data_IF_824904034582
#
_entry.id   IF_824904034582
#
_cell.length_a   1.000
_cell.length_b   1.000
_cell.length_c   1.000
_cell.angle_alpha   90.00
_cell.angle_beta   90.00
_cell.angle_gamma   90.00
#
_symmetry.space_group_name_H-M   'P 1'
#
loop_
_entity.id
_entity.type
_entity.pdbx_description
1 polymer ?
#
# COMPACT_ATOMS: atom_id res chain seq x y z
N UNK A 1 -8.64 -39.39 -17.53
CA UNK A 1 -8.17 -39.12 -18.69
C UNK A 1 -7.49 -37.14 -17.37
N UNK A 2 -6.69 -37.70 -17.85
CA UNK A 2 -5.65 -36.69 -16.85
C UNK A 2 -5.71 -35.73 -18.42
N UNK A 3 -6.22 -34.29 -18.54
CA UNK A 3 -6.30 -32.93 -19.13
C UNK A 3 -4.59 -32.48 -18.65
N UNK A 4 -3.98 -32.78 -19.87
CA UNK A 4 -2.41 -32.12 -20.02
C UNK A 4 -2.76 -30.97 -19.79
N UNK A 5 -1.99 -29.68 -18.96
CA UNK A 5 -2.10 -28.41 -19.21
C UNK A 5 -1.31 -28.48 -20.19
N UNK A 6 -1.27 -27.69 -21.42
CA UNK A 6 -1.15 -27.55 -21.92
C UNK A 6 0.65 -26.23 -21.80
N UNK A 7 1.66 -26.39 -22.08
CA UNK A 7 2.67 -25.45 -21.96
C UNK A 7 2.22 -23.50 -21.87
N UNK A 8 2.33 -23.04 -20.98
CA UNK A 8 2.08 -21.70 -21.18
C UNK A 8 2.06 -20.69 -22.66
N UNK A 9 1.67 -20.23 -23.36
CA UNK A 9 2.12 -19.62 -24.63
C UNK A 9 3.29 -18.75 -24.20
N UNK A 10 4.37 -18.38 -24.55
CA UNK A 10 5.61 -17.46 -24.83
C UNK A 10 6.14 -16.22 -25.07
N UNK A 11 4.08 -16.26 -25.36
CA UNK A 11 3.68 -14.38 -25.85
C UNK A 11 3.22 -13.77 -24.15
N UNK A 12 2.40 -14.63 -23.36
CA UNK A 12 2.09 -14.71 -22.09
C UNK A 12 3.45 -14.07 -20.94
N UNK A 13 4.54 -14.88 -21.30
CA UNK A 13 5.80 -15.31 -20.30
C UNK A 13 6.55 -13.89 -20.75
N UNK A 14 6.32 -13.48 -22.20
CA UNK A 14 7.21 -11.96 -22.43
C UNK A 14 6.64 -10.77 -22.06
N UNK A 15 4.87 -10.82 -22.10
CA UNK A 15 4.14 -9.67 -21.46
C UNK A 15 4.81 -9.85 -20.08
N UNK A 16 4.00 -10.50 -19.00
CA UNK A 16 4.54 -10.90 -17.88
C UNK A 16 5.92 -10.46 -17.20
N UNK A 17 7.37 -10.71 -17.92
CA UNK A 17 8.33 -10.20 -17.93
C UNK A 17 8.79 -8.56 -17.74
N UNK A 18 8.08 -8.25 -19.82
CA UNK A 18 8.18 -7.09 -19.96
C UNK A 18 7.21 -6.27 -18.44
N UNK A 19 5.54 -6.47 -18.14
CA UNK A 19 5.63 -5.73 -16.93
C UNK A 19 6.02 -6.03 -15.23
N UNK A 20 7.11 -7.01 -15.33
CA UNK A 20 7.69 -7.28 -14.13
C UNK A 20 8.64 -6.16 -14.37
N UNK A 21 9.73 -5.65 -15.12
CA UNK A 21 10.53 -5.18 -15.42
C UNK A 21 10.24 -3.93 -15.35
N UNK A 22 8.81 -3.23 -15.97
CA UNK A 22 8.54 -2.31 -15.62
C UNK A 22 8.07 -1.55 -14.44
N UNK A 23 7.61 -2.42 -13.43
CA UNK A 23 7.22 -2.75 -12.01
C UNK A 23 8.46 -2.39 -11.23
N UNK A 24 9.51 -2.86 -11.52
CA UNK A 24 11.13 -3.05 -10.72
C UNK A 24 11.58 -1.65 -11.34
N UNK A 25 11.30 -0.57 -12.57
CA UNK A 25 12.01 0.58 -12.45
C UNK A 25 11.12 1.20 -12.16
N UNK A 26 9.91 1.55 -11.70
CA UNK A 26 8.98 2.01 -11.01
C UNK A 26 9.77 2.07 -9.68
N UNK A 27 9.50 0.83 -8.98
CA UNK A 27 9.92 0.96 -7.65
C UNK A 27 11.80 1.72 -7.31
N UNK A 28 12.28 1.43 -8.25
CA UNK A 28 13.97 2.08 -8.68
C UNK A 28 13.86 3.32 -8.33
N UNK A 29 12.90 3.98 -9.21
CA UNK A 29 12.56 5.38 -9.07
C UNK A 29 12.08 6.06 -7.93
N UNK A 30 11.14 5.49 -7.10
CA UNK A 30 10.34 5.42 -5.88
C UNK A 30 11.92 5.55 -5.03
N UNK A 31 12.66 4.53 -5.09
CA UNK A 31 13.81 4.25 -4.15
C UNK A 31 14.78 5.07 -4.30
N UNK A 32 14.93 5.77 -5.43
CA UNK A 32 16.10 7.07 -5.77
C UNK A 32 15.65 8.19 -5.31
N UNK A 33 14.40 8.14 -5.30
CA UNK A 33 13.85 9.18 -4.63
C UNK A 33 13.81 9.57 -3.45
N UNK A 34 13.92 8.79 -2.58
CA UNK A 34 13.76 8.54 -0.84
C UNK A 34 15.02 9.93 -0.49
N UNK A 35 14.83 10.27 0.26
CA UNK A 35 15.96 11.40 1.04
C UNK A 35 16.55 10.68 2.15
N UNK A 36 17.86 10.45 2.33
CA UNK A 36 19.28 10.32 3.66
C UNK A 36 17.92 9.90 4.59
N UNK A 37 17.02 10.75 5.43
CA UNK A 37 16.39 10.62 6.40
C UNK A 37 15.22 9.51 6.28
N UNK A 38 14.42 9.10 5.38
CA UNK A 38 13.90 8.38 4.94
C UNK A 38 14.21 6.87 4.89
N UNK A 39 15.42 7.29 4.35
CA UNK A 39 16.59 5.45 4.02
C UNK A 39 16.62 5.17 6.00
N UNK A 40 16.88 6.17 6.85
CA UNK A 40 17.32 5.94 8.29
C UNK A 40 15.83 5.68 8.90
N UNK A 41 14.99 6.28 8.44
CA UNK A 41 13.51 6.22 9.49
C UNK A 41 12.79 4.67 8.70
N UNK A 42 12.62 4.42 7.79
CA UNK A 42 12.61 2.85 7.10
C UNK A 42 13.58 2.08 7.28
N UNK A 43 14.71 2.24 8.06
CA UNK A 43 15.45 0.97 8.28
C UNK A 43 15.05 1.04 9.91
N UNK A 44 15.48 1.69 10.82
CA UNK A 44 15.54 1.81 12.00
C UNK A 44 13.70 1.06 12.03
N UNK A 45 12.84 2.00 11.36
CA UNK A 45 10.73 1.00 11.67
C UNK A 45 11.24 -0.17 11.19
N UNK A 46 12.00 -0.83 10.00
CA UNK A 46 11.78 -2.28 9.45
C UNK A 46 12.76 -3.06 10.50
N UNK A 47 13.59 -2.54 11.11
CA UNK A 47 14.53 -3.13 12.50
C UNK A 47 13.28 -3.22 13.97
N UNK A 48 12.90 -2.28 14.17
CA UNK A 48 11.93 -2.45 15.30
C UNK A 48 10.45 -2.81 15.15
N UNK A 49 10.04 -2.88 13.67
CA UNK A 49 9.11 -3.99 13.41
C UNK A 49 8.94 -5.53 13.39
N UNK A 50 10.20 -5.80 13.92
CA UNK A 50 10.81 -7.32 13.78
C UNK A 50 10.63 -7.44 15.07
N UNK A 51 9.81 -9.13 14.92
CA UNK A 51 9.45 -9.74 15.97
C UNK A 51 11.45 -10.18 16.99
N UNK A 52 12.58 -10.31 16.07
CA UNK A 52 13.48 -10.32 16.81
C UNK A 52 13.82 -9.17 17.82
N UNK A 53 13.88 -7.98 17.40
CA UNK A 53 13.91 -6.85 18.02
C UNK A 53 13.14 -6.80 19.92
N UNK A 54 11.82 -7.57 19.75
CA UNK A 54 11.43 -7.67 20.62
C UNK A 54 12.11 -8.89 21.97
N UNK A 55 12.53 -9.74 20.94
CA UNK A 55 13.02 -11.06 21.97
C UNK A 55 14.75 -10.15 22.83
N UNK A 56 15.25 -9.26 21.63
CA UNK A 56 16.46 -8.42 22.00
C UNK A 56 16.20 -7.91 23.62
N UNK A 57 15.21 -7.28 23.19
CA UNK A 57 14.73 -5.94 24.31
C UNK A 57 14.26 -7.25 25.76
N UNK A 58 13.78 -8.11 25.94
CA UNK A 58 13.75 -9.14 26.86
C UNK A 58 14.67 -10.07 27.39
N UNK A 59 15.59 -10.15 26.66
CA UNK A 59 17.22 -10.45 27.16
C UNK A 59 17.78 -9.42 27.76
N UNK A 60 17.98 -8.48 26.95
CA UNK A 60 18.66 -7.05 27.83
C UNK A 60 18.07 -6.38 28.98
N UNK A 61 16.66 -6.34 29.03
CA UNK A 61 16.26 -6.30 30.10
C UNK A 61 16.23 -7.26 31.16
N UNK A 62 16.06 -8.76 31.24
CA UNK A 62 16.09 -9.60 32.01
C UNK A 62 17.72 -9.45 32.30
N UNK A 63 18.39 -9.60 31.49
CA UNK A 63 19.84 -9.31 31.91
C UNK A 63 20.42 -8.49 32.93
N UNK A 64 19.93 -7.20 32.79
CA UNK A 64 19.96 -5.66 33.37
C UNK A 64 19.33 -6.03 34.62
N UNK A 65 18.13 -6.45 34.93
CA UNK A 65 17.78 -6.90 35.97
C UNK A 65 18.35 -7.80 37.04
N UNK A 66 18.74 -9.23 36.69
CA UNK A 66 19.37 -9.99 37.38
C UNK A 66 20.95 -9.76 37.47
N UNK A 67 21.36 -8.95 36.81
CA UNK A 67 22.49 -7.92 37.51
C UNK A 67 22.27 -7.08 38.79
N UNK A 68 21.30 -6.09 38.60
CA UNK A 68 20.92 -5.02 39.28
C UNK A 68 20.73 -5.19 40.33
N UNK A 69 19.62 -7.12 40.75
CA UNK A 69 18.98 -7.45 41.64
C UNK A 69 20.01 -8.80 42.49
N UNK A 70 21.26 -8.61 42.50
CA UNK A 70 22.41 -9.09 43.29
C UNK A 70 22.50 -10.88 42.58
N UNK A 71 21.78 -11.26 42.02
CA UNK A 71 21.62 -12.47 41.41
C UNK A 71 22.85 -13.10 40.59
N UNK A 72 23.46 -12.03 40.06
CA UNK A 72 25.41 -12.21 39.32
C UNK A 72 26.00 -12.14 40.79
N UNK A 73 26.16 -11.99 41.42
CA UNK A 73 27.05 -11.24 42.37
C UNK A 73 27.96 -10.43 42.44
N UNK A 74 27.79 -9.37 41.12
CA UNK A 74 28.24 -8.18 40.86
C UNK A 74 27.51 -6.77 41.38
N UNK A 75 28.36 -6.01 42.03
CA UNK A 75 27.92 -4.80 42.87
C UNK A 75 26.95 -4.23 41.46
N UNK A 76 25.38 -3.60 42.39
CA UNK A 76 24.50 -3.06 41.31
C UNK A 76 24.49 -1.82 41.26
N UNK A 77 24.51 -1.72 39.44
CA UNK A 77 24.77 -0.09 39.01
C UNK A 77 23.67 0.81 39.03
N UNK A 78 22.67 0.22 38.78
CA UNK A 78 21.03 0.52 38.75
C UNK A 78 20.24 0.17 39.77
N UNK A 79 20.47 0.42 41.11
CA UNK A 79 19.71 -0.14 42.08
C UNK A 79 18.15 0.30 41.75
N UNK A 80 16.82 -0.44 42.84
CA UNK A 80 16.00 -0.44 41.87
C UNK A 80 15.43 0.95 43.10
N UNK A 81 14.24 1.86 42.20
CA UNK A 81 13.38 1.84 41.20
C UNK A 81 14.06 1.43 39.23
N UNK A 82 15.58 1.48 39.52
CA UNK A 82 16.41 1.31 37.90
C UNK A 82 15.82 2.33 37.22
N UNK A 83 16.15 3.81 37.60
CA UNK A 83 16.54 5.00 37.19
C UNK A 83 16.99 4.92 36.03
N UNK A 84 18.16 4.30 35.66
CA UNK A 84 18.92 4.67 34.63
C UNK A 84 18.31 3.83 33.25
N UNK A 85 18.13 2.53 33.35
CA UNK A 85 17.69 1.81 32.80
C UNK A 85 16.24 2.68 31.76
N UNK A 86 15.36 3.00 32.97
CA UNK A 86 13.79 3.97 32.52
C UNK A 86 14.39 5.34 31.73
N UNK A 87 15.39 5.50 32.31
CA UNK A 87 15.54 6.99 31.54
C UNK A 87 16.12 6.65 29.68
N UNK A 88 16.59 5.58 30.02
CA UNK A 88 17.39 4.80 28.44
C UNK A 88 16.20 4.82 27.39
N UNK A 89 14.97 3.99 28.11
CA UNK A 89 14.12 3.13 27.71
C UNK A 89 13.18 4.03 27.32
N UNK A 90 13.31 5.15 27.93
CA UNK A 90 12.29 6.46 27.68
C UNK A 90 13.22 7.07 26.66
N UNK A 91 14.07 7.62 26.26
CA UNK A 91 14.55 8.36 25.27
C UNK A 91 14.76 7.43 24.07
N UNK A 92 15.00 6.09 24.01
CA UNK A 92 14.97 5.36 22.90
C UNK A 92 13.38 5.07 22.55
N UNK A 93 12.11 4.90 23.42
CA UNK A 93 11.12 4.69 22.73
C UNK A 93 10.60 5.81 21.62
N UNK A 94 10.68 7.72 22.26
CA UNK A 94 10.85 8.71 21.71
C UNK A 94 11.42 8.83 20.47
N UNK A 95 12.40 8.66 19.98
CA UNK A 95 13.20 8.15 18.61
C UNK A 95 12.18 7.33 18.22
N UNK A 96 12.28 6.26 18.54
CA UNK A 96 11.23 4.77 17.66
C UNK A 96 10.20 4.99 17.14
N UNK A 97 9.23 5.60 18.00
CA UNK A 97 8.32 6.40 17.66
C UNK A 97 8.27 7.77 16.45
N UNK A 98 9.36 8.42 17.08
CA UNK A 98 9.13 9.61 15.75
C UNK A 98 9.92 8.71 14.85
N UNK A 99 10.50 7.97 14.47
CA UNK A 99 11.11 7.34 12.85
C UNK A 99 9.99 6.80 12.59
N UNK A 100 9.00 5.40 13.47
CA UNK A 100 7.74 5.13 13.10
C UNK A 100 6.72 6.40 12.17
N UNK A 101 6.37 7.09 13.14
CA UNK A 101 5.33 7.68 12.75
C UNK A 101 6.03 8.49 11.23
N UNK A 102 7.20 8.63 10.89
CA UNK A 102 7.75 9.41 9.71
C UNK A 102 7.64 8.45 8.93
N UNK A 103 7.79 7.00 8.64
CA UNK A 103 7.56 5.69 7.74
C UNK A 103 6.28 5.87 7.79
N UNK A 104 5.49 6.13 8.52
CA UNK A 104 3.79 5.82 8.29
C UNK A 104 3.45 6.64 7.87
N UNK A 105 3.41 8.45 7.88
CA UNK A 105 3.54 9.07 7.16
C UNK A 105 3.69 9.26 5.22
N UNK A 106 5.06 8.83 5.48
CA UNK A 106 5.22 8.49 3.91
C UNK A 106 4.38 7.58 2.97
N UNK A 107 3.95 6.79 3.96
CA UNK A 107 3.42 5.34 3.35
C UNK A 107 2.24 5.08 3.25
N UNK A 108 1.26 6.37 4.17
CA UNK A 108 0.14 6.98 3.90
C UNK A 108 0.11 7.81 2.62
N UNK A 109 0.91 8.65 2.46
CA UNK A 109 1.37 9.43 1.39
C UNK A 109 1.17 8.53 -0.02
N UNK A 110 1.79 7.58 -0.07
CA UNK A 110 2.22 6.96 -0.89
C UNK A 110 0.20 5.84 -1.28
N UNK A 111 0.01 5.81 -0.09
CA UNK A 111 -1.53 4.70 0.06
C UNK A 111 -2.46 5.81 -0.58
N UNK A 112 -2.54 7.04 -0.40
CA UNK A 112 -3.84 8.18 -0.93
C UNK A 112 -3.63 8.37 -1.54
N UNK A 113 -2.37 8.82 -3.09
CA UNK A 113 -1.89 8.29 -4.05
C UNK A 113 -2.35 7.40 -4.70
N UNK A 114 -2.31 6.35 -4.23
CA UNK A 114 -2.90 4.62 -4.78
C UNK A 114 -4.67 4.94 -5.45
N UNK A 115 -5.04 5.12 -3.81
CA UNK A 115 -6.52 5.59 -3.46
C UNK A 115 -7.00 6.63 -4.99
N UNK A 116 -6.52 7.59 -4.91
CA UNK A 116 -6.90 8.81 -5.86
C UNK A 116 -6.68 7.75 -7.71
N UNK A 117 -5.46 7.46 -7.85
CA UNK A 117 -5.23 6.58 -8.96
C UNK A 117 -6.59 5.63 -9.57
N UNK A 118 -6.99 4.63 -8.57
CA UNK A 118 -7.62 3.60 -8.59
C UNK A 118 -9.17 4.18 -8.53
N UNK A 119 -9.59 5.28 -7.87
CA UNK A 119 -10.64 5.68 -8.27
C UNK A 119 -10.77 6.38 -9.98
N UNK A 120 -9.66 7.22 -10.07
CA UNK A 120 -9.46 7.75 -11.56
C UNK A 120 -9.80 6.19 -12.54
N UNK A 121 -8.96 5.59 -12.74
CA UNK A 121 -8.92 3.99 -13.43
C UNK A 121 -10.63 3.40 -13.25
N UNK A 122 -11.13 3.60 -11.89
CA UNK A 122 -12.61 3.33 -11.92
C UNK A 122 -13.83 4.19 -12.49
N UNK A 123 -13.61 5.40 -12.41
CA UNK A 123 -14.12 6.60 -13.16
C UNK A 123 -14.21 6.22 -15.03
N UNK A 124 -13.12 6.19 -15.08
CA UNK A 124 -12.53 6.18 -16.49
C UNK A 124 -12.95 4.95 -17.24
N UNK A 125 -12.86 3.16 -16.64
CA UNK A 125 -13.64 2.57 -17.02
C UNK A 125 -15.29 2.38 -16.92
N UNK A 126 -16.12 3.05 -15.56
CA UNK A 126 -17.41 3.13 -15.78
C UNK A 126 -17.67 4.12 -16.73
N UNK A 127 -17.10 5.40 -17.64
CA UNK A 127 -17.44 5.98 -18.62
C UNK A 127 -17.33 4.88 -19.91
N UNK A 128 -16.40 4.19 -20.03
CA UNK A 128 -15.93 3.02 -21.31
C UNK A 128 -17.18 2.19 -21.59
N UNK A 129 -17.30 1.47 -20.15
CA UNK A 129 -18.61 0.73 -20.16
C UNK A 129 -19.70 1.41 -20.78
N UNK A 130 -20.12 2.30 -20.35
CA UNK A 130 -21.29 3.55 -20.42
C UNK A 130 -20.97 3.55 -21.82
N UNK A 131 -20.13 4.23 -22.42
CA UNK A 131 -20.09 4.06 -24.24
C UNK A 131 -20.33 3.00 -24.50
N UNK A 132 -19.27 1.62 -24.31
CA UNK A 132 -20.03 0.45 -25.30
C UNK A 132 -21.60 0.27 -24.63
N UNK A 133 -21.87 0.38 -23.82
CA UNK A 133 -23.25 -0.13 -23.67
C UNK A 133 -24.52 0.77 -24.47
N UNK A 134 -23.95 1.94 -24.85
CA UNK A 134 -24.62 2.68 -25.49
C UNK A 134 -24.84 2.32 -27.14
N UNK A 135 -23.16 2.65 -27.13
CA UNK A 135 -23.06 1.55 -28.76
C UNK A 135 -23.60 0.40 -29.17
N UNK A 136 -23.63 -0.26 -27.89
CA UNK A 136 -24.42 -2.29 -28.58
C UNK A 136 -26.03 -1.80 -28.38
N UNK A 137 -26.49 -0.52 -27.69
CA UNK A 137 -27.72 -0.57 -27.79
C UNK A 137 -28.33 0.20 -28.92
N UNK A 138 -26.85 1.07 -29.65
CA UNK A 138 -27.10 1.67 -30.67
C UNK A 138 -27.46 0.77 -32.30
N UNK A 139 -26.57 -0.43 -31.95
CA UNK A 139 -26.54 -1.79 -32.72
C UNK A 139 -27.81 -2.62 -32.65
N UNK A 140 -28.08 -2.72 -31.74
CA UNK A 140 -29.49 -3.78 -31.11
C UNK A 140 -30.66 -3.04 -31.80
N UNK A 141 -30.90 -1.36 -32.09
CA UNK A 141 -31.90 -0.82 -32.22
C UNK A 141 -31.96 -1.01 -34.00
N UNK A 142 -30.79 -1.05 -34.42
CA UNK A 142 -30.30 -0.73 -35.93
C UNK A 142 -30.81 -2.19 -36.37
N UNK A 143 -30.67 -3.28 -35.57
CA UNK A 143 -31.07 -4.39 -35.98
C UNK A 143 -32.50 -5.05 -35.65
N UNK A 144 -33.07 -4.25 -34.99
CA UNK A 144 -34.57 -4.60 -35.00
C UNK A 144 -34.77 -5.51 -33.79
N UNK A 145 -33.66 -5.69 -32.90
CA UNK A 145 -33.72 -6.67 -31.43
C UNK A 145 -34.55 -5.91 -30.24
N UNK A 146 -35.61 -6.64 -30.39
CA UNK A 146 -36.57 -5.88 -28.76
C UNK A 146 -36.33 -6.11 -27.26
N UNK A 147 -34.96 -6.70 -27.32
CA UNK A 147 -34.10 -6.80 -26.03
C UNK A 147 -33.89 -5.31 -25.35
N UNK A 148 -33.16 -4.46 -26.21
CA UNK A 148 -32.99 -3.14 -25.77
C UNK A 148 -33.91 -2.41 -25.60
N UNK A 149 -34.94 -2.79 -24.84
CA UNK A 149 -36.51 -2.20 -24.21
C UNK A 149 -36.18 -3.04 -22.90
N UNK A 150 -35.35 -3.86 -22.02
CA UNK A 150 -34.92 -3.75 -20.74
C UNK A 150 -34.85 -2.90 -19.54
N UNK A 151 -35.93 -2.70 -19.08
CA UNK A 151 -35.84 -1.51 -17.52
C UNK A 151 -34.53 -1.56 -17.18
N UNK A 152 -33.86 -2.60 -16.74
CA UNK A 152 -32.58 -2.87 -16.32
C UNK A 152 -31.32 -2.30 -16.90
N UNK A 153 -31.36 -2.05 -18.45
CA UNK A 153 -30.56 -1.81 -19.21
C UNK A 153 -30.54 -0.57 -19.32
N UNK A 154 -32.08 0.22 -19.29
CA UNK A 154 -32.00 1.70 -19.40
C UNK A 154 -31.55 2.20 -17.88
N UNK A 155 -31.71 1.65 -16.89
CA UNK A 155 -31.08 2.17 -15.87
C UNK A 155 -29.82 2.64 -15.21
N UNK A 156 -28.65 1.05 -16.27
CA UNK A 156 -27.29 1.61 -16.42
C UNK A 156 -26.58 2.59 -17.43
N UNK A 157 -27.73 3.18 -18.03
CA UNK A 157 -27.35 3.89 -19.37
C UNK A 157 -27.56 5.67 -18.14
N UNK A 158 -28.36 5.56 -17.28
CA UNK A 158 -28.57 6.75 -15.93
C UNK A 158 -28.06 7.11 -14.62
N UNK A 159 -27.89 5.47 -14.57
CA UNK A 159 -26.53 5.66 -13.26
C UNK A 159 -25.63 6.27 -13.28
N UNK A 160 -24.31 6.28 -14.80
CA UNK A 160 -23.79 6.86 -14.50
C UNK A 160 -23.67 7.99 -16.23
N UNK A 161 -23.84 9.10 -15.96
CA UNK A 161 -23.82 9.76 -17.11
C UNK A 161 -22.63 10.06 -17.65
N UNK A 162 -21.91 9.73 -18.73
CA UNK A 162 -20.70 9.65 -19.33
C UNK A 162 -20.35 11.33 -19.06
N UNK A 163 -21.22 12.47 -19.18
CA UNK A 163 -20.62 14.55 -18.52
C UNK A 163 -20.24 14.13 -17.37
N UNK A 164 -21.09 13.61 -15.84
CA UNK A 164 -20.55 13.93 -14.56
C UNK A 164 -19.34 12.96 -14.47
N UNK A 165 -18.86 12.31 -14.52
CA UNK A 165 -18.22 11.66 -14.82
C UNK A 165 -16.61 12.22 -14.91
N UNK A 166 -16.30 12.76 -16.56
CA UNK A 166 -15.39 13.69 -16.68
C UNK A 166 -15.56 15.18 -15.84
N UNK A 167 -16.52 15.51 -15.62
CA UNK A 167 -16.82 16.77 -14.90
C UNK A 167 -15.98 16.58 -13.50
N UNK A 168 -16.23 15.22 -13.36
CA UNK A 168 -15.89 15.15 -11.72
C UNK A 168 -14.23 15.01 -11.83
N UNK A 169 -13.88 13.87 -12.95
CA UNK A 169 -12.28 14.02 -13.04
C UNK A 169 -11.44 15.32 -13.54
N UNK A 170 -12.07 16.46 -14.28
CA UNK A 170 -11.62 17.21 -14.30
C UNK A 170 -11.88 18.32 -12.96
N UNK A 171 -12.36 17.98 -12.24
CA UNK A 171 -13.00 19.20 -11.10
C UNK A 171 -11.70 18.90 -10.31
N UNK A 172 -11.72 17.59 -9.93
CA UNK A 172 -10.35 17.32 -8.84
C UNK A 172 -8.63 17.46 -9.51
N UNK A 173 -8.45 17.19 -11.05
CA UNK A 173 -7.43 17.57 -11.29
C UNK A 173 -7.16 18.94 -11.10
N UNK A 174 -8.00 19.69 -11.53
CA UNK A 174 -8.14 21.40 -11.40
C UNK A 174 -7.51 21.76 -9.92
N UNK A 175 -7.98 20.64 -8.48
CA UNK A 175 -7.53 21.05 -7.12
C UNK A 175 -6.26 20.79 -6.68
N UNK A 176 -5.69 20.05 -7.10
CA UNK A 176 -3.74 19.37 -7.33
C UNK A 176 -3.24 20.55 -7.82
#
# INVERSE_FOLDING_TARGET
MTKKIAPETPQIAEAIERNIRALREIRRQLEAKKTTQDRIADTVTGFSGNLLFVYFHVLLFSTWILWNTGMLGLEPFDVFPFGLLTTFVSLEAIFLSTFVLVSQKRLTEISDKRSDLDLQINLLTEYEVTKILLLTDAIADHLGLTEGQDPEFEQLKKEISPEKVLQEMEKKELRN
#
